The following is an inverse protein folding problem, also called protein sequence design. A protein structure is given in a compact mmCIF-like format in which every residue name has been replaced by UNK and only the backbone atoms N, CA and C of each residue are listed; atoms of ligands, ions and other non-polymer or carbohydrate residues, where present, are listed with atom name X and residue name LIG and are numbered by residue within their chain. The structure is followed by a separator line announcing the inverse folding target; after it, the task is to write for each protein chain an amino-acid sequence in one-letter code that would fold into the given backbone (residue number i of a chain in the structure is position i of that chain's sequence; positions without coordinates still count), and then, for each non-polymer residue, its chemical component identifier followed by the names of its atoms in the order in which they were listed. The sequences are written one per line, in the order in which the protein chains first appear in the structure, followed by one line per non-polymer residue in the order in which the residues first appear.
data_IF_020528891218
#
_entry.id   IF_020528891218
#
_cell.length_a   1.000
_cell.length_b   1.000
_cell.length_c   1.000
_cell.angle_alpha   90.00
_cell.angle_beta   90.00
_cell.angle_gamma   90.00
#
_symmetry.space_group_name_H-M   'P 1'
#
loop_
_entity.id
_entity.type
_entity.pdbx_description
1 polymer ?
#
# COMPACT_ATOMS: atom_id res chain seq x y z
N UNK A 1 26.00 7.81 -51.59
CA UNK A 1 25.52 7.24 -50.77
C UNK A 1 26.45 6.79 -49.27
N UNK A 2 27.62 7.25 -49.39
CA UNK A 2 27.70 8.12 -47.40
C UNK A 2 27.03 8.48 -46.65
N UNK A 3 26.22 10.25 -47.18
CA UNK A 3 24.89 10.43 -46.28
C UNK A 3 24.23 9.86 -45.88
N UNK A 4 23.79 8.72 -47.12
CA UNK A 4 22.37 8.14 -46.82
C UNK A 4 22.74 7.21 -45.95
N UNK A 5 23.89 6.29 -45.95
CA UNK A 5 24.26 5.23 -44.83
C UNK A 5 24.22 6.39 -43.52
N UNK A 6 24.45 7.67 -43.06
CA UNK A 6 24.56 8.52 -42.40
C UNK A 6 23.28 8.57 -41.60
N UNK A 7 22.34 8.79 -42.27
CA UNK A 7 21.04 9.38 -42.03
C UNK A 7 20.12 8.00 -41.29
N UNK A 8 20.61 7.08 -42.17
CA UNK A 8 19.72 4.92 -41.91
C UNK A 8 20.45 5.56 -40.14
N UNK A 9 21.55 5.46 -40.05
CA UNK A 9 22.41 5.22 -38.91
C UNK A 9 22.14 6.26 -37.64
N UNK A 10 21.85 7.35 -37.88
CA UNK A 10 21.11 8.45 -37.07
C UNK A 10 19.62 8.26 -36.60
N UNK A 11 19.04 7.57 -38.16
CA UNK A 11 17.53 7.34 -37.46
C UNK A 11 17.33 6.40 -37.05
N UNK A 12 18.06 5.18 -37.08
CA UNK A 12 17.93 3.96 -36.07
C UNK A 12 18.72 4.00 -34.67
N UNK A 13 19.57 4.56 -34.81
CA UNK A 13 19.83 5.08 -33.08
C UNK A 13 18.80 6.04 -32.06
N UNK A 14 17.75 7.30 -33.00
CA UNK A 14 16.99 7.90 -32.55
C UNK A 14 15.91 6.69 -31.75
N UNK A 15 15.45 5.66 -32.56
CA UNK A 15 14.37 4.57 -32.91
C UNK A 15 15.09 4.19 -31.79
N UNK A 16 16.78 3.52 -31.62
CA UNK A 16 16.47 2.37 -30.65
C UNK A 16 16.50 3.85 -28.67
N UNK A 17 17.03 4.77 -29.12
CA UNK A 17 17.31 5.37 -27.54
C UNK A 17 15.75 6.20 -27.34
N UNK A 18 14.89 5.88 -28.18
CA UNK A 18 13.19 6.31 -27.94
C UNK A 18 12.29 4.82 -27.33
N UNK A 19 13.14 3.70 -27.43
CA UNK A 19 12.15 2.26 -27.18
C UNK A 19 13.12 1.88 -25.82
N UNK A 20 13.84 2.38 -25.57
CA UNK A 20 13.91 1.74 -24.03
C UNK A 20 13.96 3.09 -22.81
N UNK A 21 12.55 2.69 -22.63
CA UNK A 21 12.18 3.44 -21.39
C UNK A 21 12.63 2.48 -20.45
N UNK A 22 13.01 2.73 -19.11
CA UNK A 22 13.51 1.78 -18.47
C UNK A 22 12.33 1.83 -17.20
N UNK A 23 12.50 0.57 -17.34
CA UNK A 23 11.18 -0.04 -16.44
C UNK A 23 10.69 0.94 -15.22
N UNK A 24 9.94 1.40 -14.69
CA UNK A 24 9.55 1.97 -13.60
C UNK A 24 9.69 1.09 -12.64
N UNK A 25 9.88 1.98 -11.32
CA UNK A 25 9.99 0.45 -10.07
C UNK A 25 8.71 -0.11 -9.65
N UNK A 26 9.14 -1.22 -8.69
CA UNK A 26 8.04 -1.24 -8.02
C UNK A 26 7.96 -0.56 -6.58
N UNK A 27 6.94 -0.32 -6.46
CA UNK A 27 6.46 1.07 -5.14
C UNK A 27 5.94 0.25 -4.02
N UNK A 28 5.62 0.05 -3.11
CA UNK A 28 4.50 -0.39 -1.82
C UNK A 28 3.69 0.91 -1.71
N UNK A 29 2.73 1.24 -1.57
CA UNK A 29 1.80 2.13 -0.74
C UNK A 29 1.58 1.79 0.65
N UNK A 30 1.86 2.97 1.51
CA UNK A 30 1.98 2.70 2.82
C UNK A 30 1.33 4.04 3.21
N UNK A 31 0.55 4.05 4.45
CA UNK A 31 -0.05 4.77 5.16
C UNK A 31 -0.36 4.31 6.88
N UNK A 32 0.35 5.48 7.62
CA UNK A 32 -0.23 5.58 8.32
C UNK A 32 -0.75 6.74 9.28
N UNK A 33 -1.66 6.15 10.08
CA UNK A 33 -2.51 6.58 10.71
C UNK A 33 -3.04 6.96 12.00
N UNK A 34 -3.54 7.89 13.12
CA UNK A 34 -3.66 7.92 14.31
C UNK A 34 -4.61 8.31 14.30
N UNK A 35 -6.04 7.62 15.15
CA UNK A 35 -7.03 7.93 15.18
C UNK A 35 -7.76 8.74 16.53
N UNK A 36 -8.35 9.46 16.82
CA UNK A 36 -8.91 9.81 18.30
C UNK A 36 -8.96 8.94 18.94
N UNK A 37 -9.61 7.90 19.27
CA UNK A 37 -9.91 6.95 19.99
C UNK A 37 -8.38 6.06 20.41
N UNK A 38 -7.86 6.29 19.73
CA UNK A 38 -6.29 5.95 20.60
C UNK A 38 -5.71 4.56 19.51
N UNK A 39 -6.47 4.71 18.13
CA UNK A 39 -5.53 3.14 17.10
C UNK A 39 -4.30 3.71 16.36
N UNK A 40 -3.62 3.05 16.46
CA UNK A 40 -2.93 2.99 15.03
C UNK A 40 -2.56 2.59 14.22
N UNK A 41 -2.90 2.74 12.78
CA UNK A 41 -3.52 1.79 11.83
C UNK A 41 -1.84 1.99 10.60
N UNK A 42 -1.62 0.88 10.37
CA UNK A 42 -0.32 0.97 9.33
C UNK A 42 -1.00 0.28 8.08
N UNK A 43 -1.30 0.71 6.93
CA UNK A 43 -2.16 0.22 5.99
C UNK A 43 -0.88 -0.03 4.65
N UNK A 44 -0.95 -0.95 4.48
CA UNK A 44 0.13 -1.43 3.29
C UNK A 44 -0.87 -1.95 2.37
N UNK A 45 -0.59 -1.54 0.65
CA UNK A 45 -1.15 -2.21 -0.36
C UNK A 45 0.15 -3.46 -1.31
N UNK A 46 -0.67 -3.79 -2.31
CA UNK A 46 0.29 -4.43 -3.13
C UNK A 46 1.13 -3.55 -4.07
N UNK A 47 2.86 -4.30 -4.37
CA UNK A 47 3.35 -3.34 -5.00
C UNK A 47 2.69 -2.76 -6.85
N UNK A 48 3.03 -1.68 -7.09
CA UNK A 48 1.89 -1.27 -8.11
C UNK A 48 3.53 -0.64 -8.88
N UNK A 49 3.44 -0.45 -10.39
CA UNK A 49 4.30 0.12 -11.01
C UNK A 49 4.56 1.30 -10.95
N UNK A 50 5.60 2.06 -10.60
CA UNK A 50 5.58 3.54 -10.98
C UNK A 50 5.15 4.54 -9.88
N UNK A 51 5.71 5.48 -9.38
CA UNK A 51 5.55 6.65 -8.74
C UNK A 51 3.77 7.04 -8.92
N UNK A 52 3.50 7.58 -9.96
CA UNK A 52 2.21 7.96 -10.31
C UNK A 52 1.64 7.05 -9.66
N UNK A 53 1.11 5.40 -10.17
CA UNK A 53 0.30 4.52 -9.81
C UNK A 53 0.02 4.21 -8.07
N UNK A 54 1.20 4.44 -7.37
CA UNK A 54 1.85 4.67 -5.89
C UNK A 54 0.68 5.76 -5.60
N UNK A 55 1.33 6.85 -5.62
CA UNK A 55 0.28 7.89 -4.85
C UNK A 55 -1.23 8.17 -5.34
N UNK A 56 -1.78 7.58 -6.11
CA UNK A 56 -3.10 7.12 -6.85
C UNK A 56 -3.61 6.47 -6.06
N UNK A 57 -2.86 5.25 -5.63
CA UNK A 57 -3.31 4.06 -4.76
C UNK A 57 -3.47 4.74 -2.84
N UNK A 58 -2.35 5.45 -2.82
CA UNK A 58 -2.78 6.20 -1.40
C UNK A 58 -3.80 7.06 -1.37
N UNK A 59 -4.08 7.94 -2.44
CA UNK A 59 -5.20 8.85 -2.48
C UNK A 59 -6.56 8.18 -2.71
N UNK A 60 -6.52 7.15 -3.17
CA UNK A 60 -7.91 6.14 -3.16
C UNK A 60 -8.19 5.93 -1.63
N UNK A 61 -7.26 5.82 -0.97
CA UNK A 61 -7.18 5.34 0.24
C UNK A 61 -7.78 6.36 1.78
N UNK A 62 -6.66 7.52 1.17
CA UNK A 62 -6.71 8.78 2.30
C UNK A 62 -7.98 9.68 2.04
N UNK A 63 -8.65 9.88 1.24
CA UNK A 63 -9.41 11.02 0.83
C UNK A 63 -11.09 10.20 1.46
N UNK A 64 -11.13 8.79 0.86
CA UNK A 64 -12.45 8.30 1.60
C UNK A 64 -12.60 8.56 3.21
N UNK A 65 -10.90 8.04 3.51
CA UNK A 65 -10.73 7.52 5.21
C UNK A 65 -10.66 9.11 6.10
N UNK A 66 -10.48 10.36 5.50
CA UNK A 66 -10.58 12.05 5.80
C UNK A 66 -12.06 12.27 5.81
N UNK A 67 -12.99 11.42 4.79
CA UNK A 67 -14.34 11.86 4.89
C UNK A 67 -14.84 11.09 6.17
N UNK A 68 -14.77 9.95 6.38
CA UNK A 68 -15.17 8.77 7.06
C UNK A 68 -14.42 9.54 9.04
N UNK A 69 -13.24 9.76 8.78
CA UNK A 69 -13.24 10.24 10.14
C UNK A 69 -12.27 11.49 10.02
N UNK A 70 -12.99 12.66 9.86
CA UNK A 70 -12.05 14.26 9.66
C UNK A 70 -11.19 14.50 10.95
N UNK A 71 -11.37 13.93 11.99
CA UNK A 71 -10.44 13.79 12.79
C UNK A 71 -9.04 12.66 12.94
N UNK A 72 -9.19 12.08 12.36
CA UNK A 72 -8.14 10.74 12.26
C UNK A 72 -6.70 11.67 11.55
N UNK A 73 -5.67 11.68 11.92
CA UNK A 73 -4.41 12.14 11.60
C UNK A 73 -3.67 11.56 10.54
N UNK A 74 -3.01 12.08 9.40
CA UNK A 74 -2.73 10.53 8.91
C UNK A 74 -1.07 11.45 8.96
N UNK A 75 -0.49 10.43 9.77
CA UNK A 75 0.97 10.80 10.40
C UNK A 75 1.67 10.59 9.19
N UNK A 76 1.89 9.62 8.00
CA UNK A 76 2.63 9.67 6.92
C UNK A 76 2.27 8.68 6.42
N UNK A 77 2.76 9.05 4.46
CA UNK A 77 2.37 8.67 3.08
C UNK A 77 3.54 8.23 2.23
N UNK A 78 3.64 6.89 2.10
CA UNK A 78 4.81 6.69 1.40
C UNK A 78 5.09 5.63 0.59
N UNK A 79 5.61 5.83 -0.68
CA UNK A 79 5.77 4.85 -1.62
C UNK A 79 6.94 4.32 -2.08
N UNK A 80 7.44 3.48 -1.07
CA UNK A 80 8.40 2.57 -0.62
C UNK A 80 8.72 1.42 -1.98
N UNK A 81 10.03 1.32 -2.03
CA UNK A 81 10.70 0.61 -2.81
C UNK A 81 11.23 -0.80 -1.98
N UNK A 82 11.29 -0.34 -0.60
CA UNK A 82 12.30 -1.57 0.23
C UNK A 82 11.45 -1.08 1.69
N UNK A 83 10.83 -2.23 1.71
CA UNK A 83 10.43 -2.71 3.19
C UNK A 83 11.31 -3.13 4.80
N UNK A 84 10.47 -2.42 5.25
CA UNK A 84 11.87 -3.04 6.56
C UNK A 84 10.56 -2.81 8.30
N UNK A 85 11.06 -3.94 8.85
CA UNK A 85 10.18 -4.07 10.42
C UNK A 85 8.60 -4.57 9.57
N UNK A 86 8.19 -3.96 10.46
CA UNK A 86 6.40 -4.37 10.35
C UNK A 86 5.98 -4.24 8.94
N UNK A 87 6.49 -3.16 8.29
CA UNK A 87 5.66 -3.15 6.97
C UNK A 87 6.00 -3.96 6.02
N UNK A 88 7.25 -4.82 6.30
CA UNK A 88 7.55 -5.86 5.56
C UNK A 88 7.13 -7.44 5.97
N UNK A 89 6.76 -7.58 7.18
CA UNK A 89 5.78 -8.83 8.09
C UNK A 89 4.81 -8.44 7.38
N UNK A 90 4.11 -7.64 6.97
CA UNK A 90 2.52 -6.77 6.78
C UNK A 90 2.77 -7.19 5.59
N UNK A 91 3.69 -7.02 4.52
CA UNK A 91 3.43 -7.38 3.18
C UNK A 91 3.29 -8.83 2.49
N UNK A 92 4.53 -9.27 3.90
CA UNK A 92 4.83 -10.56 3.40
C UNK A 92 3.61 -11.70 4.04
N UNK A 93 2.87 -10.78 5.05
CA UNK A 93 1.96 -11.82 5.61
C UNK A 93 2.43 -12.62 6.80
N UNK A 94 3.44 -12.62 7.21
CA UNK A 94 4.39 -13.42 8.35
C UNK A 94 3.00 -12.66 9.68
N UNK A 95 3.02 -13.69 10.75
CA UNK A 95 2.97 -13.86 11.85
C UNK A 95 3.45 -12.15 12.34
N UNK A 96 2.30 -11.42 13.06
CA UNK A 96 2.42 -9.87 13.87
C UNK A 96 2.06 -10.04 15.11
N UNK A 97 2.74 -9.70 16.11
CA UNK A 97 2.01 -9.43 17.70
C UNK A 97 1.09 -8.57 17.49
N UNK A 98 0.45 -7.99 16.62
CA UNK A 98 -0.74 -7.52 16.51
C UNK A 98 -2.03 -7.82 15.87
N UNK A 99 -3.45 -7.17 15.86
CA UNK A 99 -4.36 -7.47 14.89
C UNK A 99 -4.12 -6.96 13.54
N UNK A 100 -4.39 -7.47 12.46
CA UNK A 100 -4.32 -7.95 11.01
C UNK A 100 -5.44 -7.65 10.46
N UNK A 101 -5.96 -7.08 9.47
CA UNK A 101 -6.93 -6.96 8.64
C UNK A 101 -6.13 -7.25 7.53
N UNK A 102 -6.89 -8.36 6.90
CA UNK A 102 -6.29 -8.93 5.48
C UNK A 102 -7.43 -8.79 4.63
N UNK A 103 -6.98 -8.45 3.38
CA UNK A 103 -8.22 -8.31 1.86
C UNK A 103 -7.43 -8.73 0.89
N UNK A 104 -8.07 -8.67 -0.36
CA UNK A 104 -7.39 -8.57 -1.51
C UNK A 104 -6.62 -7.33 -1.96
N UNK A 105 -4.99 -7.78 -1.84
CA UNK A 105 -4.15 -6.22 -2.38
C UNK A 105 -3.66 -5.60 -0.79
N UNK A 106 -4.79 -5.76 0.45
CA UNK A 106 -4.42 -4.77 0.86
C UNK A 106 -4.72 -5.53 2.90
N UNK A 107 -3.57 -4.87 3.30
CA UNK A 107 -2.85 -5.35 5.20
C UNK A 107 -3.28 -3.89 5.26
N UNK A 108 -3.93 -4.45 6.90
CA UNK A 108 -3.87 -3.42 7.91
C UNK A 108 -3.17 -4.08 8.93
N UNK A 109 -1.99 -3.45 9.44
CA UNK A 109 -2.09 -3.65 11.24
C UNK A 109 -2.95 -2.54 12.03
N UNK A 110 -3.60 -3.31 13.50
CA UNK A 110 -3.59 -2.22 14.12
C UNK A 110 -3.27 -2.62 15.57
N UNK A 111 -3.33 -1.22 16.09
CA UNK A 111 -2.70 -1.18 17.22
C UNK A 111 -3.60 -0.28 18.40
N UNK A 112 -4.14 -0.24 19.15
CA UNK A 112 -5.14 -0.07 20.05
C UNK A 112 -5.41 -0.09 21.52
N UNK A 113 -6.12 0.62 22.31
CA UNK A 113 -6.73 0.08 23.22
C UNK A 113 -7.36 -1.81 23.83
N UNK A 114 -6.50 -1.95 24.13
CA UNK A 114 -6.64 -3.88 24.27
C UNK A 114 -7.84 -4.38 23.85
N UNK A 115 -9.11 -3.57 24.92
CA UNK A 115 -10.40 -3.68 25.13
C UNK A 115 -11.29 -4.05 23.70
N UNK A 116 -11.11 -2.60 22.74
CA UNK A 116 -11.58 -2.54 21.56
C UNK A 116 -11.10 -2.60 20.32
N UNK A 117 -9.31 -3.69 20.15
CA UNK A 117 -8.90 -3.35 18.82
C UNK A 117 -8.96 -4.61 18.10
N UNK A 118 -9.77 -5.67 19.04
CA UNK A 118 -10.13 -7.00 18.66
C UNK A 118 -11.65 -6.58 17.58
N UNK A 119 -12.50 -6.25 18.47
CA UNK A 119 -13.67 -5.29 17.88
C UNK A 119 -13.85 -4.25 16.50
N UNK A 120 -12.72 -3.46 16.96
CA UNK A 120 -12.78 -2.47 15.78
C UNK A 120 -12.03 -3.46 14.63
N UNK A 121 -10.85 -4.46 14.45
CA UNK A 121 -10.64 -5.25 13.20
C UNK A 121 -11.39 -6.24 13.37
N UNK A 122 -12.27 -6.25 13.52
CA UNK A 122 -13.51 -7.39 13.06
C UNK A 122 -14.33 -6.49 12.80
N UNK A 123 -14.76 -5.17 13.04
CA UNK A 123 -15.86 -4.35 12.51
C UNK A 123 -14.83 -3.85 10.87
N UNK A 124 -13.97 -3.30 10.90
CA UNK A 124 -13.12 -3.25 9.78
C UNK A 124 -13.26 -3.95 8.52
N UNK A 125 -12.79 -5.25 8.92
CA UNK A 125 -13.11 -6.32 8.03
C UNK A 125 -14.29 -6.77 7.67
N UNK A 126 -15.47 -6.56 8.13
CA UNK A 126 -17.16 -6.94 7.87
C UNK A 126 -17.30 -5.86 6.87
N UNK A 127 -17.08 -4.46 7.54
CA UNK A 127 -17.33 -3.26 6.35
C UNK A 127 -16.43 -3.61 5.07
N UNK A 128 -15.07 -3.64 5.00
CA UNK A 128 -14.33 -3.73 3.65
C UNK A 128 -15.60 -5.36 2.95
N UNK A 129 -16.03 -5.93 3.65
CA UNK A 129 -16.82 -7.10 2.67
C UNK A 129 -17.97 -6.36 2.35
N UNK A 130 -18.64 -5.85 3.08
CA UNK A 130 -19.97 -4.70 2.59
C UNK A 130 -19.93 -3.76 1.51
N UNK A 131 -18.72 -3.71 1.51
CA UNK A 131 -18.20 -2.41 0.40
C UNK A 131 -17.94 -2.73 -0.75
N UNK A 132 -17.77 -4.49 -1.29
CA UNK A 132 -17.81 -5.14 -2.50
C UNK A 132 -16.74 -6.17 -2.61
N UNK A 133 -15.57 -5.83 -1.66
CA UNK A 133 -14.33 -6.57 -1.86
C UNK A 133 -14.69 -7.87 -1.39
N UNK A 134 -14.23 -8.75 -2.16
CA UNK A 134 -14.70 -10.01 -2.01
C UNK A 134 -14.39 -11.12 -0.63
N UNK A 135 -13.38 -10.78 -0.03
CA UNK A 135 -13.04 -10.99 1.19
C UNK A 135 -12.53 -9.90 2.33
N UNK A 136 -12.34 -9.91 3.68
CA UNK A 136 -11.65 -9.34 4.40
C UNK A 136 -11.88 -10.42 5.84
N UNK A 137 -10.78 -10.35 6.17
CA UNK A 137 -10.56 -11.23 8.00
C UNK A 137 -9.72 -10.68 8.95
N UNK A 138 -9.83 -10.49 9.70
CA UNK A 138 -9.07 -10.21 11.07
C UNK A 138 -8.66 -11.21 11.50
N UNK A 139 -7.03 -10.93 11.61
CA UNK A 139 -6.21 -12.10 12.03
C UNK A 139 -5.43 -11.70 13.57
N UNK A 140 -5.77 -12.19 14.22
CA UNK A 140 -5.61 -12.12 15.59
C UNK A 140 -3.95 -12.29 15.74
N UNK A 141 -3.22 -11.76 16.81
CA UNK A 141 -1.80 -11.99 17.43
C UNK A 141 -1.79 -13.52 18.11
N UNK A 142 -0.55 -14.15 17.62
CA UNK A 142 -0.38 -15.40 18.19
C UNK A 142 -0.11 -15.40 19.47
N UNK A 143 -0.74 -16.17 20.84
CA UNK A 143 -0.86 -16.53 22.02
C UNK A 143 0.40 -15.91 22.91
N UNK A 144 0.47 -15.39 23.64
CA UNK A 144 1.79 -14.78 24.21
C UNK A 144 2.43 -16.50 25.03
N UNK A 145 3.66 -16.63 24.39
CA UNK A 145 4.78 -18.03 24.43
C UNK A 145 4.56 -18.02 26.49
#
# INVERSE_FOLDING_TARGET
MKYVVLAILMLLLGILVTTFKPAEPMLTPIVRMRSPEGFFVTYVRDRVQGSKACQEEIRIYVEPLQEACPACAIESSACASELVGMEKALAESLPLPVYVVRSEGIRMSVVGPPQRVKVWCETVAAQIVRNGLRSASCVYPPPPA
#
